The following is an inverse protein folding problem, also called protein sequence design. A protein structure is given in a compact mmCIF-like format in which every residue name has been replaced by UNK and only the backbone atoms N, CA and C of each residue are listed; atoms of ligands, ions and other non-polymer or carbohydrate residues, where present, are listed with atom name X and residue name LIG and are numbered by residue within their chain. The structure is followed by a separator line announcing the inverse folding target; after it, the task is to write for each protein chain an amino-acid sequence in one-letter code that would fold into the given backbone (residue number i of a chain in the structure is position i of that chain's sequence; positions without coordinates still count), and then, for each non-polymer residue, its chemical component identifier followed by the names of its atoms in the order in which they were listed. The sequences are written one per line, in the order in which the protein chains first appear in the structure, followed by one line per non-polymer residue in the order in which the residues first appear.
data_IF_107527563430
#
_entry.id   IF_107527563430
#
_cell.length_a   1.000
_cell.length_b   1.000
_cell.length_c   1.000
_cell.angle_alpha   90.00
_cell.angle_beta   90.00
_cell.angle_gamma   90.00
#
_symmetry.space_group_name_H-M   'P 1'
#
loop_
_entity.id
_entity.type
_entity.pdbx_description
1 polymer ?
#
# COMPACT_ATOMS: atom_id res chain seq x y z
N UNK A 1 9.83 17.29 26.74
CA UNK A 1 10.54 16.82 27.60
C UNK A 1 10.10 15.48 27.60
N UNK A 2 10.95 14.46 28.15
CA UNK A 2 11.11 13.11 27.69
C UNK A 2 10.21 12.45 28.51
N UNK A 3 9.51 11.86 28.07
CA UNK A 3 8.48 10.61 28.79
C UNK A 3 8.97 9.78 29.50
N UNK A 4 8.66 10.04 30.66
CA UNK A 4 10.12 9.25 31.44
C UNK A 4 9.05 8.08 32.49
N UNK A 5 7.68 7.51 32.00
CA UNK A 5 7.40 6.72 32.68
C UNK A 5 6.92 5.37 31.89
N UNK A 6 8.54 4.35 32.00
CA UNK A 6 7.72 2.99 30.73
C UNK A 6 6.83 2.16 31.87
N UNK A 7 6.23 2.12 33.15
CA UNK A 7 5.37 1.08 32.72
C UNK A 7 3.55 1.97 32.73
N UNK A 8 3.96 3.11 32.08
CA UNK A 8 2.38 3.29 32.06
C UNK A 8 2.00 2.55 31.35
N UNK A 9 0.88 1.82 31.42
CA UNK A 9 0.04 1.03 30.47
C UNK A 9 -0.83 1.75 29.18
N UNK A 10 -0.66 1.37 27.96
CA UNK A 10 -1.14 2.23 26.65
C UNK A 10 -0.30 2.58 25.57
N UNK A 11 0.28 3.21 25.01
CA UNK A 11 0.99 3.11 24.28
C UNK A 11 1.85 2.69 23.48
N UNK A 12 3.37 2.44 25.16
CA UNK A 12 4.67 1.98 25.20
C UNK A 12 4.78 0.39 25.44
N UNK A 13 4.28 -0.18 24.71
CA UNK A 13 4.62 -1.47 24.36
C UNK A 13 5.83 -1.88 24.37
N UNK A 14 5.92 -3.37 24.72
CA UNK A 14 8.08 -3.64 24.11
C UNK A 14 8.10 -3.21 22.63
N UNK A 15 9.64 -3.08 22.61
CA UNK A 15 10.01 -2.91 21.27
C UNK A 15 9.37 -3.91 20.42
N UNK A 16 9.28 -4.19 19.43
CA UNK A 16 8.79 -5.08 18.20
C UNK A 16 9.64 -5.84 18.02
N UNK A 17 9.89 -6.94 18.70
CA UNK A 17 11.31 -8.09 18.30
C UNK A 17 10.91 -8.98 17.19
N UNK A 18 11.46 -9.06 16.23
CA UNK A 18 11.70 -10.34 15.43
C UNK A 18 11.02 -11.51 15.84
N UNK A 19 10.87 -12.76 15.76
CA UNK A 19 10.52 -14.21 16.20
C UNK A 19 11.71 -14.68 16.43
N UNK A 20 12.71 -14.58 15.71
CA UNK A 20 14.10 -14.60 16.60
C UNK A 20 15.13 -13.85 17.73
N UNK A 21 14.36 -12.46 18.04
CA UNK A 21 15.39 -11.58 18.82
C UNK A 21 15.95 -10.83 17.78
N UNK A 22 16.02 -11.05 16.59
CA UNK A 22 17.22 -10.16 16.20
C UNK A 22 16.66 -8.71 15.60
N UNK A 23 17.36 -8.13 14.84
CA UNK A 23 16.34 -6.62 14.45
C UNK A 23 15.94 -7.17 12.98
N UNK A 24 14.79 -6.28 13.10
CA UNK A 24 13.71 -6.13 12.31
C UNK A 24 13.76 -5.55 11.10
N UNK A 25 14.06 -6.14 9.99
CA UNK A 25 13.87 -5.23 8.70
C UNK A 25 12.71 -4.07 8.52
N UNK A 26 13.11 -3.48 8.25
CA UNK A 26 12.15 -2.56 7.41
C UNK A 26 12.04 -2.24 6.18
N UNK A 27 11.04 -2.59 5.64
CA UNK A 27 10.73 -2.55 4.16
C UNK A 27 9.74 -1.86 3.46
N UNK A 28 10.15 -0.89 3.03
CA UNK A 28 9.61 0.08 1.99
C UNK A 28 8.66 0.29 1.20
N UNK A 29 7.45 0.41 1.05
CA UNK A 29 6.99 -0.18 -0.48
C UNK A 29 5.79 0.98 -0.04
N UNK A 30 5.76 1.37 -1.62
CA UNK A 30 4.64 2.66 -1.92
C UNK A 30 3.67 2.14 -2.59
N UNK A 31 2.45 2.49 -2.58
CA UNK A 31 1.04 2.43 -3.25
C UNK A 31 0.57 2.96 -3.65
N UNK A 32 -0.51 3.00 -4.55
CA UNK A 32 -1.25 4.32 -4.88
C UNK A 32 -2.73 3.67 -4.85
N UNK A 33 -3.77 4.93 -4.82
CA UNK A 33 -5.29 4.54 -4.75
C UNK A 33 -5.19 5.24 -6.17
N UNK A 34 -5.60 4.32 -7.25
CA UNK A 34 -5.78 5.01 -8.47
C UNK A 34 -7.49 5.70 -8.34
N UNK A 35 -7.99 6.53 -8.87
CA UNK A 35 -9.52 7.35 -8.63
C UNK A 35 -10.08 7.08 -10.15
N UNK A 36 -10.78 6.70 -10.43
CA UNK A 36 -11.21 6.94 -11.99
C UNK A 36 -12.56 8.68 -11.64
N UNK A 37 -12.70 8.89 -12.67
CA UNK A 37 -13.70 9.73 -12.79
C UNK A 37 -14.89 9.82 -11.75
N UNK A 38 -15.64 8.39 -11.79
CA UNK A 38 -16.89 8.08 -10.86
C UNK A 38 -16.77 7.60 -9.66
N UNK A 39 -14.94 8.08 -9.08
CA UNK A 39 -14.68 8.36 -7.99
C UNK A 39 -14.83 6.91 -7.19
N UNK A 40 -14.75 5.52 -7.87
CA UNK A 40 -13.70 4.36 -7.70
C UNK A 40 -12.40 4.16 -7.65
N UNK A 41 -12.11 3.21 -6.57
CA UNK A 41 -10.19 3.22 -6.77
C UNK A 41 -10.11 1.54 -7.67
N UNK A 42 -9.09 1.18 -8.36
CA UNK A 42 -8.59 0.40 -8.61
C UNK A 42 -8.12 -0.65 -7.85
N UNK A 43 -8.56 -1.76 -7.95
CA UNK A 43 -7.58 -2.82 -6.71
C UNK A 43 -7.27 -3.66 -7.69
N UNK A 44 -6.10 -4.44 -7.22
CA UNK A 44 -5.76 -5.92 -8.21
C UNK A 44 -5.45 -6.82 -7.09
N UNK A 45 -5.64 -8.11 -7.94
CA UNK A 45 -6.09 -9.10 -7.00
C UNK A 45 -4.34 -10.67 -7.52
N UNK A 46 -3.83 -10.63 -6.97
CA UNK A 46 -3.03 -11.36 -6.80
C UNK A 46 -2.89 -12.49 -7.58
N UNK A 47 -2.14 -12.93 -8.53
CA UNK A 47 -2.34 -14.72 -9.43
C UNK A 47 -2.05 -15.57 -8.36
N UNK A 48 -2.84 -16.80 -8.72
CA UNK A 48 -2.44 -18.07 -8.02
C UNK A 48 -0.85 -18.23 -7.92
N UNK A 49 -0.05 -18.80 -6.93
CA UNK A 49 1.49 -19.20 -7.21
C UNK A 49 1.93 -18.10 -6.82
N UNK A 50 1.54 -17.01 -6.26
CA UNK A 50 2.71 -16.21 -5.48
C UNK A 50 2.20 -15.79 -3.94
N UNK A 51 2.91 -14.75 -3.83
CA UNK A 51 2.55 -14.93 -1.92
C UNK A 51 1.55 -14.40 -1.72
N UNK A 52 0.37 -14.75 -0.90
CA UNK A 52 -0.51 -13.88 -0.47
C UNK A 52 -1.31 -13.66 -1.93
N UNK A 53 -1.24 -14.86 -2.52
CA UNK A 53 -2.45 -15.11 -3.88
C UNK A 53 -4.04 -15.31 -3.33
N UNK A 54 -4.95 -14.78 -4.10
CA UNK A 54 -6.03 -14.51 -4.27
C UNK A 54 -6.39 -13.41 -3.38
N UNK A 55 -5.84 -12.60 -2.75
CA UNK A 55 -5.65 -11.19 -1.95
C UNK A 55 -6.02 -10.28 -2.95
N UNK A 56 -6.30 -9.05 -2.56
CA UNK A 56 -6.56 -7.72 -3.32
C UNK A 56 -5.77 -6.35 -2.75
N UNK A 57 -5.11 -5.85 -3.46
CA UNK A 57 -3.90 -4.93 -2.67
C UNK A 57 -4.23 -3.60 -3.36
N UNK A 58 -3.81 -2.70 -3.41
CA UNK A 58 -3.49 -1.39 -4.16
C UNK A 58 -2.59 -1.69 -4.90
N UNK A 59 -1.93 -0.95 -6.41
CA UNK A 59 -1.20 -1.38 -6.95
C UNK A 59 0.31 -0.51 -6.14
N UNK A 60 1.23 -0.74 -6.92
CA UNK A 60 2.91 -0.57 -6.42
C UNK A 60 3.73 -1.56 -6.03
N UNK A 61 4.60 -1.31 -5.57
CA UNK A 61 5.90 -1.98 -4.65
C UNK A 61 6.73 -1.12 -4.42
N UNK A 62 8.18 -2.11 -4.35
CA UNK A 62 9.33 -1.92 -3.39
C UNK A 62 10.29 -0.15 -4.23
N UNK A 63 10.20 0.61 -2.92
CA UNK A 63 10.85 1.47 -3.46
C UNK A 63 12.51 0.95 -3.32
N UNK A 64 13.44 0.99 -3.77
CA UNK A 64 14.67 0.29 -4.19
C UNK A 64 15.60 1.43 -3.68
N UNK A 65 16.87 0.83 -3.34
CA UNK A 65 17.78 1.72 -3.02
C UNK A 65 18.03 3.16 -3.65
N UNK A 66 18.11 4.24 -3.46
CA UNK A 66 18.36 5.53 -4.18
C UNK A 66 16.96 6.51 -5.06
N UNK A 67 15.73 5.00 -4.64
CA UNK A 67 14.79 5.77 -5.07
C UNK A 67 14.24 6.39 -4.39
N UNK A 68 12.70 7.05 -4.76
CA UNK A 68 11.76 7.78 -4.07
C UNK A 68 10.69 7.34 -3.96
N UNK A 69 10.14 7.65 -2.97
CA UNK A 69 8.77 6.59 -3.19
C UNK A 69 8.18 6.80 -4.44
N UNK A 70 7.87 8.52 -4.69
CA UNK A 70 7.08 8.79 -6.20
C UNK A 70 7.17 7.94 -7.07
N UNK A 71 8.97 8.16 -7.33
CA UNK A 71 9.55 7.56 -8.03
C UNK A 71 9.38 5.96 -8.62
N UNK A 72 9.04 5.88 -7.59
CA UNK A 72 9.08 3.59 -7.32
C UNK A 72 7.50 3.69 -8.06
N UNK A 73 6.88 4.54 -7.89
CA UNK A 73 5.29 4.22 -8.02
C UNK A 73 4.88 4.39 -9.68
N UNK A 74 6.02 5.41 -10.00
CA UNK A 74 5.62 5.76 -11.47
C UNK A 74 6.48 4.31 -12.13
N UNK A 75 7.48 3.87 -12.16
CA UNK A 75 8.31 2.72 -12.42
C UNK A 75 6.94 1.47 -12.40
N UNK A 76 6.43 1.68 -11.25
CA UNK A 76 5.95 0.33 -10.60
C UNK A 76 4.35 0.22 -11.26
N UNK A 77 3.63 1.52 -11.61
CA UNK A 77 2.57 1.58 -12.30
C UNK A 77 2.87 1.16 -13.81
N UNK A 78 3.78 1.72 -14.15
CA UNK A 78 4.30 1.27 -15.89
C UNK A 78 3.95 -0.04 -16.26
N UNK A 79 4.87 -0.42 -15.25
CA UNK A 79 5.38 -2.23 -15.73
C UNK A 79 4.26 -3.20 -14.96
N UNK A 80 3.44 -2.74 -13.95
CA UNK A 80 2.00 -3.69 -13.71
C UNK A 80 1.03 -3.15 -14.90
N UNK A 81 0.76 -2.19 -14.75
CA UNK A 81 -0.38 -1.62 -15.69
C UNK A 81 -0.10 -0.73 -16.62
N UNK A 82 1.09 -0.87 -17.85
CA UNK A 82 0.82 0.30 -18.42
C UNK A 82 0.84 1.50 -18.28
N UNK A 83 0.19 2.31 -17.68
CA UNK A 83 0.07 3.21 -17.50
C UNK A 83 1.58 4.55 -17.38
N UNK A 84 1.35 5.54 -17.69
CA UNK A 84 2.26 6.90 -17.11
C UNK A 84 1.74 7.33 -16.52
N UNK A 85 2.64 7.39 -15.36
CA UNK A 85 1.82 8.95 -14.37
C UNK A 85 3.24 9.93 -13.99
N UNK A 86 3.18 11.40 -13.92
CA UNK A 86 4.04 11.99 -13.16
C UNK A 86 4.00 11.79 -12.16
N UNK A 87 5.14 12.23 -11.38
CA UNK A 87 5.12 12.39 -9.66
C UNK A 87 4.84 13.76 -9.26
N UNK A 88 4.12 14.87 -10.00
CA UNK A 88 3.53 15.98 -9.75
C UNK A 88 2.01 15.31 -9.41
N UNK A 89 1.58 13.83 -10.24
CA UNK A 89 0.38 13.75 -9.98
C UNK A 89 -0.60 12.60 -8.60
N UNK A 90 0.71 12.02 -7.78
CA UNK A 90 0.44 11.67 -6.76
C UNK A 90 0.64 12.74 -5.54
N UNK A 91 -0.61 12.47 -5.02
CA UNK A 91 -0.93 12.83 -3.50
C UNK A 91 -0.28 12.13 -2.33
N UNK A 92 0.55 12.59 -1.74
CA UNK A 92 0.50 12.08 -0.31
C UNK A 92 -1.01 12.52 0.77
N UNK A 93 -1.23 10.67 0.75
CA UNK A 93 -2.83 10.57 1.42
C UNK A 93 -2.51 10.00 2.85
N UNK A 94 -1.84 9.06 3.63
CA UNK A 94 -1.70 8.30 4.30
C UNK A 94 -0.90 6.96 4.36
N UNK A 95 -0.39 6.04 5.16
CA UNK A 95 1.25 5.29 5.21
C UNK A 95 0.28 4.24 5.86
N UNK A 96 0.15 2.72 5.92
CA UNK A 96 0.33 1.49 6.67
C UNK A 96 1.66 1.35 6.99
N UNK A 97 1.66 1.13 8.71
CA UNK A 97 2.73 0.46 9.37
C UNK A 97 2.47 -0.86 9.71
N UNK A 98 2.76 -2.06 9.26
CA UNK A 98 2.29 -3.32 9.93
C UNK A 98 3.63 -3.95 10.03
N UNK A 99 3.51 -4.52 11.46
CA UNK A 99 4.75 -5.83 11.77
C UNK A 99 3.99 -7.06 11.23
N UNK A 100 4.39 -7.90 10.13
CA UNK A 100 4.79 -9.08 9.74
C UNK A 100 6.10 -9.83 10.53
N UNK A 101 6.18 -11.54 10.40
CA UNK A 101 6.76 -12.12 11.84
C UNK A 101 8.12 -11.91 11.16
N UNK A 102 8.37 -11.62 10.16
CA UNK A 102 9.73 -11.20 9.79
C UNK A 102 10.24 -9.97 9.60
N UNK A 103 9.35 -9.31 9.16
CA UNK A 103 9.62 -7.68 8.49
C UNK A 103 8.51 -6.73 8.98
N UNK A 104 9.11 -5.95 8.73
CA UNK A 104 8.15 -4.29 8.99
C UNK A 104 7.77 -3.40 7.71
N UNK A 105 6.82 -3.69 7.59
CA UNK A 105 6.25 -2.99 6.30
C UNK A 105 5.89 -1.53 7.00
N UNK A 106 6.13 -0.41 5.94
CA UNK A 106 6.07 0.83 5.81
C UNK A 106 5.73 1.17 4.32
N UNK A 107 4.57 1.33 4.33
CA UNK A 107 3.68 1.70 3.27
C UNK A 107 2.72 2.90 2.71
N UNK A 108 3.65 4.31 2.14
CA UNK A 108 2.82 5.36 1.87
C UNK A 108 1.63 5.06 0.67
N UNK A 109 0.63 5.47 0.68
CA UNK A 109 -0.15 5.60 -0.11
C UNK A 109 -0.78 6.91 -0.57
N UNK A 110 -0.57 6.96 -1.57
CA UNK A 110 -0.92 8.52 -2.38
C UNK A 110 -2.12 7.91 -3.26
N UNK A 111 -3.34 8.81 -3.30
CA UNK A 111 -4.05 9.70 -4.57
C UNK A 111 -3.72 9.75 -5.93
N UNK A 112 -3.81 8.82 -6.59
CA UNK A 112 -3.61 9.43 -8.38
C UNK A 112 -4.96 9.38 -9.06
N UNK A 113 -5.26 10.99 -9.61
CA UNK A 113 -6.42 10.77 -10.47
C UNK A 113 -5.94 11.22 -11.72
N UNK A 114 -4.70 11.05 -12.55
CA UNK A 114 -4.70 11.48 -13.55
C UNK A 114 -3.37 10.63 -14.31
N UNK A 115 -3.31 9.84 -15.36
CA UNK A 115 -2.37 9.21 -15.61
C UNK A 115 -2.83 8.92 -17.32
N UNK A 116 -2.13 8.46 -18.36
CA UNK A 116 -1.57 8.55 -19.82
C UNK A 116 -1.99 7.07 -19.70
N UNK A 117 -2.48 6.70 -20.56
CA UNK A 117 -2.35 5.14 -20.95
C UNK A 117 -4.00 4.07 -21.31
N UNK A 118 -3.91 3.36 -21.38
CA UNK A 118 -5.11 2.05 -21.08
C UNK A 118 -4.54 1.29 -20.23
N UNK A 119 -4.97 1.25 -18.80
CA UNK A 119 -4.71 0.22 -17.88
C UNK A 119 -5.26 -0.94 -18.45
N UNK A 120 -3.95 -1.82 -18.43
CA UNK A 120 -3.84 -3.52 -18.93
C UNK A 120 -2.93 -4.20 -17.55
N UNK A 121 -3.67 -5.29 -17.49
CA UNK A 121 -2.74 -6.36 -16.22
C UNK A 121 -1.46 -6.81 -17.40
N UNK A 122 -0.69 -6.36 -16.79
CA UNK A 122 1.17 -6.67 -17.11
C UNK A 122 1.00 -8.14 -16.54
N UNK A 123 0.85 -8.54 -15.54
CA UNK A 123 1.54 -9.40 -14.60
C UNK A 123 0.20 -10.56 -14.42
N UNK A 124 -0.14 -10.89 -14.87
CA UNK A 124 -1.41 -11.82 -15.13
C UNK A 124 -2.41 -11.74 -13.65
N UNK A 125 -2.51 -10.36 -12.80
CA UNK A 125 -3.41 -9.98 -12.47
C UNK A 125 -5.01 -9.64 -12.40
N UNK A 126 -5.58 -10.03 -11.66
CA UNK A 126 -7.47 -9.16 -11.86
C UNK A 126 -7.53 -7.87 -11.47
N UNK A 127 -7.97 -7.03 -12.40
CA UNK A 127 -7.95 -5.58 -12.21
C UNK A 127 -9.69 -5.74 -11.53
N UNK A 128 -10.27 -4.16 -10.99
CA UNK A 128 -11.35 -4.25 -10.31
C UNK A 128 -11.24 -3.00 -10.37
N UNK A 129 -12.31 -2.30 -10.64
CA UNK A 129 -12.52 -0.78 -9.61
C UNK A 129 -13.71 -0.76 -8.97
N UNK A 130 -13.71 -0.45 -7.73
CA UNK A 130 -14.64 -0.19 -6.74
C UNK A 130 -14.81 0.58 -5.90
N UNK A 131 -16.34 0.95 -5.65
CA UNK A 131 -16.88 2.13 -5.02
C UNK A 131 -15.84 1.65 -3.64
N UNK A 132 -15.95 3.32 -2.94
CA UNK A 132 -14.81 2.85 -1.78
C UNK A 132 -15.75 3.07 -1.21
N UNK A 133 -17.32 2.72 -0.71
CA UNK A 133 -18.06 1.95 0.63
C UNK A 133 -18.03 0.17 0.23
N UNK A 134 -17.57 -0.16 -0.93
CA UNK A 134 -17.70 -1.81 -1.06
C UNK A 134 -16.02 -1.88 -0.96
N UNK A 135 -15.04 -1.10 -0.58
CA UNK A 135 -13.48 -2.39 -0.60
C UNK A 135 -13.36 -3.03 0.77
N UNK A 136 -13.90 -3.16 1.74
CA UNK A 136 -14.40 -3.94 2.84
C UNK A 136 -14.87 -5.43 2.45
N UNK A 137 -15.28 -5.46 1.44
CA UNK A 137 -15.67 -6.20 1.02
C UNK A 137 -14.62 -7.34 0.18
N UNK A 138 -13.59 -6.97 -0.30
CA UNK A 138 -12.41 -7.65 -0.81
C UNK A 138 -11.56 -8.08 0.22
N UNK A 139 -11.08 -9.47 0.35
CA UNK A 139 -9.79 -9.69 1.71
C UNK A 139 -8.76 -8.91 1.10
N UNK A 140 -7.87 -8.29 1.98
CA UNK A 140 -7.08 -7.59 1.99
C UNK A 140 -5.70 -7.86 2.56
N UNK A 141 -4.60 -8.24 2.43
CA UNK A 141 -3.37 -7.86 3.39
C UNK A 141 -3.59 -7.03 4.76
N UNK A 142 -3.24 -7.96 6.23
CA UNK A 142 -3.32 -7.06 6.95
C UNK A 142 -3.30 -5.93 7.21
N UNK A 143 -1.60 -5.16 6.29
CA UNK A 143 -0.93 -3.86 6.20
C UNK A 143 -2.42 -2.76 5.39
N UNK A 144 -3.06 -3.67 4.63
CA UNK A 144 -4.18 -2.33 3.36
C UNK A 144 -5.55 -2.31 4.36
N UNK A 145 -5.63 -3.35 5.20
CA UNK A 145 -6.64 -3.54 5.83
C UNK A 145 -7.55 -1.84 6.72
N UNK A 146 -6.61 -1.20 7.37
CA UNK A 146 -6.54 -0.18 8.06
C UNK A 146 -6.79 1.29 6.95
N UNK A 147 -5.91 1.19 5.68
CA UNK A 147 -6.16 2.05 4.16
C UNK A 147 -7.63 1.98 3.91
N UNK A 148 -8.57 1.45 3.69
CA UNK A 148 -9.36 0.78 3.31
C UNK A 148 -11.12 1.76 4.22
N UNK A 149 -10.18 1.42 5.50
CA UNK A 149 -11.74 2.86 6.28
C UNK A 149 -11.22 3.90 6.14
N UNK A 150 -9.88 4.55 5.33
CA UNK A 150 -9.48 5.40 5.94
C UNK A 150 -10.14 6.65 4.53
N UNK A 151 -9.79 5.14 3.36
CA UNK A 151 -10.03 5.67 1.79
C UNK A 151 -11.39 6.42 1.92
N UNK A 152 -12.25 4.98 2.69
CA UNK A 152 -14.05 5.33 2.49
C UNK A 152 -13.93 6.25 3.36
N UNK A 153 -14.09 7.01 4.09
CA UNK A 153 -13.98 8.17 5.18
C UNK A 153 -13.50 9.20 4.38
N UNK A 154 -12.22 9.68 3.49
CA UNK A 154 -12.20 10.57 2.30
C UNK A 154 -12.91 10.55 1.24
N UNK A 155 -13.43 10.03 0.34
CA UNK A 155 -13.74 9.63 -0.95
C UNK A 155 -15.35 9.58 -0.62
#
# INVERSE_FOLDING_TARGET
MPITDPDSDGCWGAPFPGKDGGPVKTVLVAAAALIDADGRVLIAKRPAGKTMAGLWEFPGGKVEVGELPETALVRELDEELGIDITETCLAPFTFASHAYDNFHLLMPLYLCRIWRGQMTPREGQELKWVQPVRLGDYPMPPADVPLVALLRDYL
#
